data_IF_826254531161
#
_entry.id   IF_826254531161
#
_cell.length_a   1.000
_cell.length_b   1.000
_cell.length_c   1.000
_cell.angle_alpha   90.00
_cell.angle_beta   90.00
_cell.angle_gamma   90.00
#
_symmetry.space_group_name_H-M   'P 1'
#
loop_
_entity.id
_entity.type
_entity.pdbx_description
1 polymer ?
#
# COMPACT_ATOMS: atom_id res chain seq x y z
N UNK A 1 0.48 0.49 -4.56
CA UNK A 1 -0.40 -0.29 -5.01
C UNK A 1 -0.39 0.12 -6.79
N UNK A 2 -0.55 1.55 -7.34
CA UNK A 2 -0.49 1.28 -9.25
C UNK A 2 0.76 1.63 -9.77
N UNK A 3 1.74 1.71 -8.76
CA UNK A 3 3.05 0.81 -9.57
C UNK A 3 3.38 -0.47 -9.35
N UNK A 4 2.78 -1.25 -8.88
CA UNK A 4 2.70 -2.81 -8.36
C UNK A 4 1.79 -3.34 -9.00
N UNK A 5 0.29 -2.81 -9.32
CA UNK A 5 -0.06 -2.66 -10.34
C UNK A 5 0.20 -2.67 -11.69
N UNK A 6 0.97 -1.33 -12.16
CA UNK A 6 1.77 -1.35 -13.31
C UNK A 6 2.70 -2.11 -13.56
N UNK A 7 3.45 -2.72 -12.59
CA UNK A 7 4.13 -4.29 -12.90
C UNK A 7 3.11 -5.11 -13.18
N UNK A 8 2.03 -4.95 -12.26
CA UNK A 8 0.93 -6.28 -12.63
C UNK A 8 0.58 -6.35 -13.95
N UNK A 9 0.75 -5.48 -15.35
CA UNK A 9 0.15 -5.57 -16.23
C UNK A 9 0.53 -6.93 -17.07
N UNK A 10 1.68 -7.34 -16.00
CA UNK A 10 2.55 -8.50 -16.71
C UNK A 10 1.63 -9.74 -16.16
N UNK A 11 0.78 -9.44 -15.12
CA UNK A 11 0.25 -10.67 -14.46
C UNK A 11 -1.43 -10.41 -14.98
N UNK A 12 -1.92 -10.71 -15.66
CA UNK A 12 -3.07 -10.82 -16.64
C UNK A 12 -4.14 -12.09 -16.20
N UNK A 13 -4.07 -12.55 -15.12
CA UNK A 13 -4.64 -13.75 -14.32
C UNK A 13 -4.93 -13.44 -12.77
N UNK A 14 -5.94 -14.07 -12.45
CA UNK A 14 -6.27 -14.08 -10.88
C UNK A 14 -5.57 -14.95 -10.14
N UNK A 15 -4.26 -15.01 -9.82
CA UNK A 15 -3.09 -15.69 -8.85
C UNK A 15 -3.34 -15.06 -8.07
N UNK A 16 -2.23 -16.19 -6.97
CA UNK A 16 -1.83 -15.48 -6.10
C UNK A 16 -0.64 -14.21 -6.02
N UNK A 17 0.07 -14.45 -7.42
CA UNK A 17 0.52 -13.57 -7.61
C UNK A 17 0.04 -11.88 -7.45
N UNK A 18 -1.16 -11.59 -7.59
CA UNK A 18 -1.71 -10.41 -7.07
C UNK A 18 -1.45 -9.88 -5.71
N UNK A 19 -1.07 -11.20 -4.71
CA UNK A 19 -1.05 -10.72 -3.24
C UNK A 19 0.40 -9.97 -3.65
N UNK A 20 1.72 -10.50 -4.15
CA UNK A 20 3.27 -9.95 -3.99
C UNK A 20 2.94 -8.64 -4.19
N UNK A 21 2.98 -7.88 -4.91
CA UNK A 21 2.41 -6.36 -5.12
C UNK A 21 1.91 -5.50 -3.52
N UNK A 22 0.78 -6.18 -2.71
CA UNK A 22 0.38 -5.98 -1.76
C UNK A 22 1.40 -6.34 -0.76
N UNK A 23 1.93 -7.22 -0.29
CA UNK A 23 2.79 -7.87 0.49
C UNK A 23 4.02 -6.79 -0.16
N UNK A 24 5.07 -6.72 -1.00
CA UNK A 24 6.03 -6.15 -1.31
C UNK A 24 6.01 -4.46 -0.79
N UNK A 25 4.90 -4.14 -0.58
CA UNK A 25 4.03 -2.49 -0.52
C UNK A 25 4.57 -2.22 0.95
N UNK A 26 4.09 -3.44 1.85
CA UNK A 26 4.18 -3.56 3.18
C UNK A 26 5.46 -3.74 3.61
N UNK A 27 6.30 -4.82 3.31
CA UNK A 27 7.73 -5.17 3.14
C UNK A 27 8.85 -4.58 3.15
N UNK A 28 8.41 -4.01 2.12
CA UNK A 28 9.63 -3.14 2.02
C UNK A 28 9.82 -2.08 3.15
N UNK A 29 8.92 -0.93 3.13
CA UNK A 29 8.29 -0.02 4.65
C UNK A 29 9.00 -0.88 5.90
N UNK A 30 8.49 -1.73 5.52
CA UNK A 30 8.91 -2.94 7.43
C UNK A 30 10.17 -3.18 7.05
N UNK A 31 10.82 -3.39 6.74
CA UNK A 31 12.45 -3.55 6.20
C UNK A 31 13.21 -2.57 6.47
N UNK A 32 12.87 -1.76 5.68
CA UNK A 32 13.75 -0.24 5.51
C UNK A 32 13.38 0.47 7.21
N UNK A 33 11.97 0.40 8.19
CA UNK A 33 12.11 0.85 9.27
C UNK A 33 13.06 -0.12 10.19
N UNK A 34 12.60 -1.30 9.84
CA UNK A 34 13.52 -2.21 10.94
C UNK A 34 15.02 -1.99 10.27
N UNK A 35 15.68 -1.97 9.64
CA UNK A 35 16.78 -1.15 9.59
C UNK A 35 17.46 0.24 9.83
N UNK A 36 16.59 0.87 9.85
CA UNK A 36 16.65 2.54 10.40
C UNK A 36 16.37 2.29 12.04
N UNK A 37 15.63 1.70 13.05
CA UNK A 37 15.72 1.57 13.81
C UNK A 37 17.27 0.55 14.56
N UNK A 38 17.63 0.11 14.02
CA UNK A 38 18.79 -1.02 14.24
C UNK A 38 19.65 0.23 14.32
N UNK A 39 20.04 0.67 12.74
CA UNK A 39 21.13 1.76 12.99
C UNK A 39 21.03 3.08 14.15
N UNK A 40 19.94 3.25 14.34
CA UNK A 40 19.84 4.23 15.83
C UNK A 40 20.07 3.40 17.05
N UNK A 41 20.14 1.97 17.28
CA UNK A 41 20.51 1.17 18.56
C UNK A 41 21.80 1.37 18.19
N UNK A 42 22.38 0.95 17.12
CA UNK A 42 23.84 0.57 17.08
C UNK A 42 24.79 1.96 16.92
N UNK A 43 23.94 2.58 16.80
CA UNK A 43 24.73 3.96 16.75
C UNK A 43 25.27 4.76 18.32
N UNK A 44 26.47 4.28 18.36
CA UNK A 44 27.15 4.38 20.09
C UNK A 44 27.32 6.34 19.85
N UNK A 45 25.70 6.43 20.48
CA UNK A 45 25.58 7.95 20.71
C UNK A 45 25.55 7.93 22.48
N UNK A 46 26.35 9.14 23.15
CA UNK A 46 26.67 8.95 24.40
C UNK A 46 25.45 8.91 25.40
N UNK A 47 23.93 9.17 24.65
CA UNK A 47 22.84 8.40 25.32
C UNK A 47 22.44 7.28 24.37
N UNK A 48 22.10 6.30 24.65
CA UNK A 48 20.66 5.58 24.26
C UNK A 48 19.93 5.97 23.50
N UNK A 49 19.26 5.78 22.63
CA UNK A 49 18.13 6.09 22.37
C UNK A 49 16.99 5.53 22.84
N UNK A 50 15.83 6.42 23.68
CA UNK A 50 14.96 6.15 24.20
C UNK A 50 13.77 5.63 22.99
N UNK A 51 12.75 5.15 23.93
CA UNK A 51 11.19 4.40 22.88
C UNK A 51 10.74 5.92 22.13
N UNK A 52 10.76 6.85 23.22
CA UNK A 52 10.05 7.57 22.84
C UNK A 52 10.84 8.42 21.33
N UNK A 53 11.96 8.64 21.03
CA UNK A 53 12.85 9.24 20.18
C UNK A 53 12.45 7.96 19.24
N UNK A 54 12.72 7.09 18.96
CA UNK A 54 12.92 5.87 18.57
C UNK A 54 11.11 5.53 17.75
N UNK A 55 10.36 5.72 17.99
CA UNK A 55 8.71 5.69 17.76
C UNK A 55 8.91 7.09 16.63
N UNK A 56 9.17 8.34 17.71
CA UNK A 56 9.17 9.35 16.83
C UNK A 56 9.77 9.53 15.46
N UNK A 57 11.23 9.34 15.32
CA UNK A 57 11.91 9.26 14.07
C UNK A 57 11.47 8.29 12.73
N UNK A 58 11.25 7.14 13.77
CA UNK A 58 10.03 5.71 12.95
C UNK A 58 8.83 6.70 12.37
N UNK A 59 7.93 7.45 12.66
CA UNK A 59 7.32 7.90 12.31
C UNK A 59 7.38 8.53 10.93
N UNK A 60 8.37 10.15 11.76
CA UNK A 60 9.00 10.52 10.66
C UNK A 60 9.87 9.64 8.81
N UNK A 61 9.86 8.90 9.54
CA UNK A 61 10.68 7.89 8.41
C UNK A 61 9.17 7.50 7.48
N UNK A 62 8.29 6.56 8.10
CA UNK A 62 7.26 6.40 7.73
C UNK A 62 6.46 6.81 6.94
N UNK A 63 6.03 8.43 7.31
CA UNK A 63 5.74 9.64 6.61
C UNK A 63 6.27 10.38 5.03
N UNK A 64 7.87 10.26 5.21
CA UNK A 64 8.63 10.68 3.63
C UNK A 64 8.18 9.98 3.09
N UNK A 65 8.53 8.11 3.29
CA UNK A 65 8.07 7.33 2.60
C UNK A 65 7.06 7.30 2.02
N UNK A 66 5.27 7.53 2.73
CA UNK A 66 4.36 7.46 2.28
C UNK A 66 3.74 8.84 1.58
N UNK A 67 4.98 9.86 1.53
CA UNK A 67 4.85 11.07 1.03
C UNK A 67 5.72 11.09 -0.29
N UNK A 68 6.40 9.77 -0.16
CA UNK A 68 7.31 10.02 -1.83
C UNK A 68 6.39 9.04 -2.70
N UNK A 69 5.98 7.91 -1.93
CA UNK A 69 4.89 7.05 -3.20
C UNK A 69 3.37 7.65 -3.51
N UNK A 70 3.05 9.12 -2.38
CA UNK A 70 1.80 9.45 -3.33
C UNK A 70 2.14 10.41 -4.01
N UNK A 71 3.34 11.37 -3.96
CA UNK A 71 3.96 12.11 -4.65
C UNK A 71 3.98 10.73 -6.59
N UNK A 72 5.24 9.78 -6.78
CA UNK A 72 4.87 9.21 -7.80
C UNK A 72 3.67 8.56 -8.05
N UNK A 73 2.43 8.29 -6.95
CA UNK A 73 1.50 7.90 -7.61
C UNK A 73 0.74 9.12 -8.23
N UNK A 74 0.75 10.49 -7.64
CA UNK A 74 0.00 11.52 -8.23
C UNK A 74 0.87 11.83 -9.77
N UNK A 75 2.16 11.55 -9.88
CA UNK A 75 3.13 12.12 -11.51
C UNK A 75 2.46 10.57 -12.18
N UNK A 76 2.45 9.65 -11.47
CA UNK A 76 1.62 8.80 -12.84
C UNK A 76 0.45 9.13 -13.06
N UNK A 77 -0.20 9.36 -12.19
CA UNK A 77 -1.65 9.17 -12.62
C UNK A 77 -2.21 10.53 -13.31
N UNK A 78 -1.60 11.25 -13.43
CA UNK A 78 -1.79 13.07 -14.41
C UNK A 78 -0.85 12.71 -15.50
N UNK A 79 0.54 11.83 -15.46
CA UNK A 79 1.03 12.13 -16.65
C UNK A 79 0.96 11.32 -17.31
N UNK A 80 0.70 9.41 -16.85
CA UNK A 80 0.36 8.21 -17.57
C UNK A 80 -0.66 7.63 -17.81
N UNK A 81 -1.70 8.86 -18.47
CA UNK A 81 -3.00 8.21 -18.99
C UNK A 81 -3.22 6.79 -19.71
N UNK A 82 -2.68 7.30 -20.41
CA UNK A 82 -2.62 5.14 -21.40
C UNK A 82 -2.72 4.20 -20.29
N UNK A 83 -1.78 4.34 -19.44
CA UNK A 83 -1.59 3.05 -18.09
C UNK A 83 -2.71 2.87 -17.58
N UNK A 84 -2.86 4.22 -17.14
CA UNK A 84 -4.45 4.36 -16.19
C UNK A 84 -6.15 3.46 -16.72
N UNK A 85 -5.93 4.44 -18.51
CA UNK A 85 -7.28 3.86 -19.11
C UNK A 85 -7.09 2.44 -19.11
N UNK A 86 -5.18 1.63 -19.61
CA UNK A 86 -5.25 0.35 -19.80
C UNK A 86 -6.23 -0.45 -18.55
N UNK A 87 -5.50 -0.29 -17.29
CA UNK A 87 -5.74 -1.03 -16.14
C UNK A 87 -7.16 -0.93 -15.25
N UNK A 88 -8.14 0.45 -16.17
CA UNK A 88 -9.40 0.61 -15.95
C UNK A 88 -9.99 -0.74 -16.27
N UNK A 89 -9.19 -0.51 -17.69
CA UNK A 89 -10.06 -1.09 -19.01
C UNK A 89 -10.54 -3.29 -18.35
N UNK A 90 -8.98 -3.33 -17.43
CA UNK A 90 -9.10 -4.78 -16.99
C UNK A 90 -9.98 -5.23 -16.15
N UNK A 91 -9.89 -4.15 -15.28
CA UNK A 91 -10.72 -3.87 -13.93
C UNK A 91 -12.10 -3.95 -14.06
N UNK A 92 -12.76 -3.01 -14.96
CA UNK A 92 -14.27 -3.23 -15.45
C UNK A 92 -14.26 -4.20 -16.13
N UNK A 93 -13.34 -4.94 -17.00
CA UNK A 93 -13.84 -6.44 -17.53
C UNK A 93 -14.10 -7.43 -16.62
N UNK A 94 -12.85 -7.35 -15.38
CA UNK A 94 -13.35 -8.31 -14.01
C UNK A 94 -14.70 -8.24 -13.81
N UNK A 95 -15.07 -7.03 -13.53
CA UNK A 95 -16.47 -6.08 -12.40
C UNK A 95 -17.38 -6.99 -13.52
N UNK A 96 -17.23 -6.90 -14.68
CA UNK A 96 -18.53 -7.45 -15.45
C UNK A 96 -18.75 -8.99 -15.47
N UNK A 97 -17.10 -9.16 -15.70
CA UNK A 97 -17.28 -11.12 -15.47
C UNK A 97 -17.56 -11.33 -14.18
N UNK A 98 -17.12 -10.74 -13.20
CA UNK A 98 -17.71 -11.34 -11.60
C UNK A 98 -19.35 -11.06 -11.72
N UNK A 99 -19.82 -9.80 -12.19
CA UNK A 99 -21.26 -9.93 -11.91
C UNK A 99 -21.88 -10.91 -13.17
N UNK A 100 -21.56 -11.12 -13.75
CA UNK A 100 -22.14 -11.94 -14.95
C UNK A 100 -22.23 -13.80 -14.31
N UNK A 101 -21.05 -13.71 -14.02
CA UNK A 101 -20.89 -15.17 -13.00
C UNK A 101 -21.84 -15.49 -11.79
N UNK A 102 -22.18 -14.10 -11.24
CA UNK A 102 -23.09 -14.29 -10.21
C UNK A 102 -24.71 -14.23 -10.06
N UNK A 103 -24.70 -15.87 -10.15
CA UNK A 103 -26.17 -16.33 -10.54
C UNK A 103 -27.32 -15.75 -9.37
N UNK A 104 -26.66 -14.93 -7.74
CA UNK A 104 -27.49 -14.97 -7.48
C UNK A 104 -28.47 -13.53 -7.28
N UNK A 105 -27.71 -12.80 -8.61
CA UNK A 105 -28.50 -11.42 -9.19
C UNK A 105 -29.33 -11.80 -9.94
N UNK A 106 -30.37 -11.14 -9.89
CA UNK A 106 -31.50 -10.59 -11.05
C UNK A 106 -31.00 -10.21 -12.00
N UNK A 107 -31.26 -10.71 -13.31
CA UNK A 107 -30.53 -9.90 -14.55
C UNK A 107 -31.19 -8.68 -14.95
N UNK A 108 -32.44 -8.65 -14.32
CA UNK A 108 -32.61 -6.87 -14.54
C UNK A 108 -31.62 -5.77 -13.35
N UNK A 109 -31.08 -6.12 -12.33
CA UNK A 109 -30.43 -5.73 -11.65
C UNK A 109 -28.62 -6.07 -11.47
N UNK A 110 -28.53 -7.00 -12.78
CA UNK A 110 -27.14 -6.92 -13.03
C UNK A 110 -26.19 -5.68 -13.78
N UNK A 111 -27.15 -4.86 -14.85
CA UNK A 111 -26.59 -3.23 -15.19
C UNK A 111 -26.38 -2.29 -14.12
N UNK A 112 -27.32 -2.44 -13.26
CA UNK A 112 -26.85 -1.42 -11.88
C UNK A 112 -25.87 -1.65 -11.02
N UNK A 113 -25.54 -3.08 -10.47
CA UNK A 113 -24.54 -3.30 -9.86
C UNK A 113 -22.99 -3.12 -10.48
N UNK A 114 -23.03 -3.63 -11.49
CA UNK A 114 -21.86 -3.33 -12.40
C UNK A 114 -21.61 -1.52 -12.96
N UNK A 115 -23.28 -0.84 -13.19
CA UNK A 115 -22.35 0.46 -12.70
C UNK A 115 -22.23 1.15 -11.24
N UNK A 116 -22.87 0.98 -10.31
CA UNK A 116 -22.45 1.01 -9.09
C UNK A 116 -21.13 0.53 -8.88
N UNK A 117 -20.12 -0.73 -8.72
CA UNK A 117 -18.88 -1.50 -8.93
C UNK A 117 -18.15 -0.63 -9.58
N UNK A 118 -18.19 -0.17 -10.79
CA UNK A 118 -17.77 0.45 -11.33
C UNK A 118 -17.19 2.29 -10.93
N UNK A 119 -18.41 3.03 -10.81
CA UNK A 119 -18.49 3.79 -10.17
C UNK A 119 -17.51 4.24 -8.66
N UNK A 120 -18.06 3.09 -7.82
CA UNK A 120 -17.03 2.83 -6.44
C UNK A 120 -15.97 2.55 -6.80
N UNK A 121 -15.02 1.97 -7.81
CA UNK A 121 -13.94 1.75 -8.41
C UNK A 121 -13.12 3.43 -8.64
N UNK A 122 -14.18 4.02 -9.11
CA UNK A 122 -13.50 5.40 -9.99
C UNK A 122 -13.34 6.16 -8.55
N UNK A 123 -13.84 6.31 -7.46
CA UNK A 123 -13.71 6.89 -6.23
C UNK A 123 -12.49 6.43 -5.34
N UNK A 124 -12.08 4.78 -5.41
CA UNK A 124 -11.55 4.51 -5.33
C UNK A 124 -9.81 4.69 -5.34
N UNK A 125 -9.59 4.83 -6.53
CA UNK A 125 -8.88 5.18 -7.64
C UNK A 125 -8.05 6.48 -7.50
N UNK A 126 -8.92 7.70 -6.73
CA UNK A 126 -8.25 8.87 -6.68
C UNK A 126 -7.14 9.13 -6.06
N UNK A 127 -5.93 10.14 -6.42
CA UNK A 127 -4.77 10.09 -5.49
C UNK A 127 -5.30 10.38 -4.45
N UNK A 128 -6.35 11.41 -3.34
CA UNK A 128 -6.58 11.38 -2.47
C UNK A 128 -6.76 9.88 -2.09
N UNK A 129 -7.45 9.24 -2.27
CA UNK A 129 -8.07 7.38 -1.57
C UNK A 129 -6.55 7.56 -1.72
N UNK A 130 -6.16 6.99 -2.69
CA UNK A 130 -4.75 6.56 -2.47
C UNK A 130 -3.78 6.99 -1.59
N UNK A 131 -3.82 8.13 -1.22
CA UNK A 131 -2.81 8.44 -0.30
C UNK A 131 -3.63 8.49 1.05
N UNK A 132 -4.18 8.41 1.37
CA UNK A 132 -4.96 8.13 2.78
C UNK A 132 -4.79 6.44 3.16
N UNK A 133 -5.28 5.87 2.15
CA UNK A 133 -4.56 4.22 2.00
C UNK A 133 -3.14 4.10 2.55
N UNK A 134 -2.44 4.88 1.86
CA UNK A 134 -0.89 4.38 1.86
C UNK A 134 -0.46 4.84 3.46
N UNK A 135 -0.86 6.48 3.54
CA UNK A 135 -0.32 7.03 5.10
C UNK A 135 -0.63 6.32 5.93
N UNK A 136 -2.05 5.43 6.06
CA UNK A 136 -2.50 4.48 7.05
C UNK A 136 -1.49 3.28 7.10
N UNK A 137 -1.51 2.23 6.04
CA UNK A 137 -0.75 1.66 5.94
C UNK A 137 1.12 1.82 6.10
N UNK A 138 2.21 2.84 5.78
CA UNK A 138 3.09 3.04 6.18
C UNK A 138 3.17 3.48 7.81
N UNK A 139 2.25 4.33 8.06
CA UNK A 139 2.52 4.69 9.08
C UNK A 139 2.06 3.28 10.64
N UNK A 140 1.36 2.55 10.52
CA UNK A 140 1.04 1.72 11.05
C UNK A 140 1.79 0.38 10.80
N UNK A 141 2.42 0.09 9.71
CA UNK A 141 3.30 -0.65 9.64
C UNK A 141 4.56 -0.62 10.34
N UNK A 142 5.24 0.86 10.44
CA UNK A 142 6.51 1.43 11.02
C UNK A 142 6.00 1.41 12.36
N UNK A 143 4.60 2.23 13.16
CA UNK A 143 5.13 1.98 14.11
C UNK A 143 5.11 0.34 14.78
N UNK A 144 4.45 -0.39 14.21
CA UNK A 144 4.33 -2.06 14.83
C UNK A 144 5.63 -2.52 14.83
N UNK A 145 6.75 -2.77 13.63
CA UNK A 145 8.16 -2.48 13.66
C UNK A 145 9.00 -1.73 14.53
N UNK A 146 8.46 -0.79 14.54
CA UNK A 146 9.45 -0.33 15.33
C UNK A 146 9.48 -0.90 16.67
N UNK A 147 8.13 -0.90 17.23
CA UNK A 147 7.59 -1.34 18.73
C UNK A 147 8.34 -2.48 18.67
N UNK A 148 7.99 -3.78 17.66
CA UNK A 148 8.93 -5.10 18.08
C UNK A 148 10.46 -5.27 17.99
N UNK A 149 10.93 -4.53 16.95
CA UNK A 149 12.47 -4.17 17.23
C UNK A 149 12.85 -3.39 18.17
N UNK A 150 12.17 -3.09 19.20
CA UNK A 150 12.80 -2.36 19.85
C UNK A 150 12.49 -3.09 21.19
N UNK A 151 11.37 -3.38 21.62
CA UNK A 151 11.25 -4.90 22.39
C UNK A 151 12.03 -5.81 22.34
N UNK A 152 12.45 -6.44 21.10
CA UNK A 152 13.60 -7.60 21.11
C UNK A 152 14.84 -6.88 21.10
N UNK A 153 15.37 -5.85 21.17
CA UNK A 153 16.26 -5.63 21.24
C UNK A 153 16.58 -4.95 22.93
N UNK A 154 15.84 -4.48 23.11
CA UNK A 154 15.46 -4.55 24.75
C UNK A 154 15.76 -6.02 25.80
N UNK A 155 14.96 -6.96 25.33
CA UNK A 155 15.16 -8.13 26.06
C UNK A 155 16.50 -8.71 25.70
N UNK A 156 17.36 -8.14 24.70
CA UNK A 156 19.03 -8.75 24.22
C UNK A 156 19.65 -8.41 25.17
N UNK A 157 19.33 -6.93 25.61
CA UNK A 157 20.12 -6.08 26.69
C UNK A 157 19.79 -5.85 28.02
N UNK A 158 19.07 -6.99 28.60
CA UNK A 158 18.53 -6.99 29.83
C UNK A 158 18.69 -8.36 30.27
#
# INVERSE_FOLDING_TARGET
MLLVQYLNGLYRSNSAAAFFPMFFNLVIPGIGIYLFVKSLIQTQSDSPINMGKALFLSLMMSLIMAGTNIAAYQHIYNNKKEIIQDWRSLQYAAIDKSVDGDESVLLADKAKQKSTLKENFEVKIGPSAFGGFELMMCVSTGMVVCLIVFVWNYKQTT
#
